data_IF_241774596333
#
_entry.id   IF_241774596333
#
_cell.length_a   1.000
_cell.length_b   1.000
_cell.length_c   1.000
_cell.angle_alpha   90.00
_cell.angle_beta   90.00
_cell.angle_gamma   90.00
#
_symmetry.space_group_name_H-M   'P 1'
#
loop_
_entity.id
_entity.type
_entity.pdbx_description
1 polymer ?
#
# COMPACT_ATOMS: atom_id res chain seq x y z
N UNK A 1 -62.26 -44.08 -17.89
CA UNK A 1 -61.50 -43.74 -16.63
C UNK A 1 -61.13 -42.55 -16.26
N UNK A 2 -62.66 -42.13 -14.92
CA UNK A 2 -62.37 -41.74 -13.92
C UNK A 2 -61.31 -40.93 -13.60
N UNK A 3 -61.45 -39.45 -13.35
CA UNK A 3 -61.87 -38.92 -12.01
C UNK A 3 -60.56 -38.70 -11.50
N UNK A 4 -60.62 -37.62 -10.49
CA UNK A 4 -61.26 -36.20 -10.59
C UNK A 4 -60.18 -35.17 -9.29
N UNK A 5 -60.21 -34.12 -9.48
CA UNK A 5 -59.75 -33.10 -8.36
C UNK A 5 -59.42 -33.83 -7.23
N UNK A 6 -58.58 -32.87 -6.79
CA UNK A 6 -58.72 -32.48 -5.20
C UNK A 6 -57.23 -31.32 -4.26
N UNK A 7 -57.98 -29.73 -4.16
CA UNK A 7 -57.54 -29.07 -3.17
C UNK A 7 -57.77 -29.74 -2.03
N UNK A 8 -56.90 -29.48 -1.44
CA UNK A 8 -57.30 -28.97 0.35
C UNK A 8 -56.46 -28.40 0.85
N UNK A 9 -56.91 -27.39 1.89
CA UNK A 9 -55.84 -26.37 2.69
C UNK A 9 -55.73 -27.24 3.93
N UNK A 10 -55.46 -26.37 4.77
CA UNK A 10 -55.16 -26.34 6.01
C UNK A 10 -53.91 -26.85 7.04
N UNK A 11 -52.83 -26.68 7.81
CA UNK A 11 -53.27 -25.16 8.72
C UNK A 11 -51.94 -24.86 9.54
N UNK A 12 -51.97 -23.95 10.06
CA UNK A 12 -50.99 -23.18 10.58
C UNK A 12 -50.21 -24.36 12.28
N UNK A 13 -49.46 -23.91 12.41
CA UNK A 13 -48.69 -24.14 14.01
C UNK A 13 -47.30 -22.75 13.79
N UNK A 14 -47.76 -21.78 14.41
CA UNK A 14 -46.90 -20.59 14.63
C UNK A 14 -46.18 -21.43 16.33
N UNK A 15 -44.54 -22.02 15.58
CA UNK A 15 -43.89 -22.13 17.12
C UNK A 15 -42.33 -20.78 16.92
N UNK A 16 -42.65 -20.26 17.68
CA UNK A 16 -41.60 -18.84 18.10
C UNK A 16 -40.77 -19.19 18.62
N UNK A 17 -39.86 -20.09 18.32
CA UNK A 17 -38.47 -20.78 18.98
C UNK A 17 -37.73 -19.01 19.13
N UNK A 18 -37.81 -17.72 20.15
CA UNK A 18 -37.21 -17.14 20.41
C UNK A 18 -35.54 -17.66 20.81
N UNK A 19 -34.62 -18.06 19.98
CA UNK A 19 -33.28 -18.55 20.10
C UNK A 19 -32.74 -16.64 20.15
N UNK A 20 -32.46 -16.29 21.25
CA UNK A 20 -31.52 -15.38 21.25
C UNK A 20 -30.04 -15.29 20.28
N UNK A 21 -30.61 -15.05 19.40
CA UNK A 21 -29.00 -14.51 18.59
C UNK A 21 -28.29 -13.32 19.39
N UNK A 22 -27.36 -13.56 19.87
CA UNK A 22 -26.16 -12.69 20.60
C UNK A 22 -25.35 -12.52 19.35
N UNK A 23 -26.02 -11.61 18.69
CA UNK A 23 -25.12 -10.73 17.62
C UNK A 23 -23.94 -10.44 18.59
N UNK A 24 -22.84 -10.72 18.09
CA UNK A 24 -21.20 -10.53 18.49
C UNK A 24 -21.51 -8.70 18.02
N UNK A 25 -21.25 -8.14 19.05
CA UNK A 25 -21.22 -6.91 18.63
C UNK A 25 -20.19 -6.39 18.17
N UNK A 26 -20.45 -5.69 16.64
CA UNK A 26 -19.36 -5.05 15.90
C UNK A 26 -18.73 -4.33 16.87
N UNK A 27 -17.09 -5.04 16.53
CA UNK A 27 -15.99 -4.44 17.33
C UNK A 27 -15.98 -3.24 16.28
N UNK A 28 -16.54 -1.99 16.48
CA UNK A 28 -16.49 -1.04 15.82
C UNK A 28 -14.64 -0.62 15.31
N UNK A 29 -14.68 -0.07 14.25
CA UNK A 29 -13.21 -0.06 13.72
C UNK A 29 -12.26 0.86 15.31
N UNK A 30 -11.95 0.63 15.53
CA UNK A 30 -10.57 1.02 16.85
C UNK A 30 -10.23 2.04 16.11
N UNK A 31 -10.63 3.58 16.40
CA UNK A 31 -10.25 4.88 16.38
C UNK A 31 -8.30 4.93 16.98
N UNK A 32 -7.43 4.54 15.70
CA UNK A 32 -5.94 4.72 16.31
C UNK A 32 -5.55 5.09 17.23
N UNK A 33 -5.14 5.05 19.07
CA UNK A 33 -5.04 5.99 19.62
C UNK A 33 -3.70 7.16 18.80
N UNK A 34 -3.81 8.25 19.26
CA UNK A 34 -2.59 9.62 19.19
C UNK A 34 -1.33 9.03 19.14
N UNK A 35 -0.93 8.22 19.70
CA UNK A 35 0.51 7.53 19.68
C UNK A 35 0.65 6.53 18.57
N UNK A 36 -0.62 5.42 18.32
CA UNK A 36 0.21 4.76 17.06
C UNK A 36 -0.33 5.61 15.90
N UNK A 37 -1.15 6.44 16.18
CA UNK A 37 -0.90 7.18 14.66
C UNK A 37 0.58 7.65 14.44
N UNK A 38 1.64 8.43 15.63
CA UNK A 38 2.61 9.30 15.76
C UNK A 38 3.35 8.35 15.18
N UNK A 39 3.59 6.88 15.80
CA UNK A 39 4.48 6.03 15.47
C UNK A 39 4.82 5.71 14.11
N UNK A 40 3.50 5.57 13.01
CA UNK A 40 3.12 5.11 11.86
C UNK A 40 3.67 6.52 10.94
N UNK A 41 3.28 7.35 11.45
CA UNK A 41 3.97 8.89 10.07
C UNK A 41 5.79 8.83 10.45
N UNK A 42 6.39 8.57 11.68
CA UNK A 42 7.63 8.26 12.16
C UNK A 42 8.48 7.85 11.55
N UNK A 43 7.69 6.41 11.23
CA UNK A 43 8.34 5.38 10.59
C UNK A 43 8.29 5.48 8.94
N UNK A 44 7.07 6.14 8.41
CA UNK A 44 6.63 6.23 7.49
C UNK A 44 8.07 7.58 7.13
N UNK A 45 8.16 8.50 7.34
CA UNK A 45 8.74 8.98 7.10
C UNK A 45 10.48 9.15 6.92
N UNK A 46 11.24 8.21 8.20
CA UNK A 46 12.39 7.86 8.27
C UNK A 46 12.39 6.92 6.70
N UNK A 47 11.74 5.78 6.60
CA UNK A 47 11.53 4.84 5.44
C UNK A 47 11.76 5.28 4.08
N UNK A 48 10.90 6.42 3.79
CA UNK A 48 10.24 7.33 2.28
C UNK A 48 11.71 8.28 2.38
N UNK A 49 11.51 9.32 3.54
CA UNK A 49 12.40 10.26 3.30
C UNK A 49 13.61 10.38 4.14
N UNK A 50 13.96 9.20 5.03
CA UNK A 50 14.84 9.58 5.79
C UNK A 50 15.13 10.59 6.83
N UNK A 51 13.85 11.29 6.58
CA UNK A 51 13.30 12.28 8.19
C UNK A 51 13.10 11.39 9.42
N UNK A 52 13.80 12.36 10.32
CA UNK A 52 13.55 11.51 12.03
C UNK A 52 13.86 12.82 12.66
N UNK A 53 12.79 13.13 13.77
CA UNK A 53 13.05 14.13 14.76
C UNK A 53 13.04 13.11 16.55
N UNK A 54 13.89 13.23 17.32
CA UNK A 54 13.96 13.11 18.23
C UNK A 54 12.66 13.42 19.46
N UNK A 55 12.66 15.41 19.42
CA UNK A 55 11.90 15.95 20.43
C UNK A 55 11.58 17.28 19.98
N UNK A 56 11.60 18.43 20.45
CA UNK A 56 11.13 19.49 19.87
C UNK A 56 11.92 19.95 18.60
N UNK A 57 11.34 20.54 17.62
CA UNK A 57 11.89 20.30 16.48
C UNK A 57 11.92 21.81 16.41
N UNK A 58 13.57 22.20 15.22
CA UNK A 58 14.13 23.52 15.40
C UNK A 58 13.24 23.93 13.89
N UNK A 59 13.41 25.26 13.76
CA UNK A 59 13.20 25.91 12.21
C UNK A 59 14.18 25.18 10.93
N UNK A 60 15.16 25.13 11.17
CA UNK A 60 16.08 24.82 10.26
C UNK A 60 15.60 23.34 9.91
N UNK A 61 15.40 22.53 10.68
CA UNK A 61 15.29 20.64 11.09
C UNK A 61 13.99 20.64 10.02
N UNK A 62 12.95 21.48 10.46
CA UNK A 62 11.77 21.16 9.80
C UNK A 62 11.66 21.58 8.39
N UNK A 63 12.65 22.75 7.70
CA UNK A 63 12.29 23.49 6.69
C UNK A 63 13.48 22.59 6.04
N UNK A 64 14.45 22.08 6.29
CA UNK A 64 15.12 21.23 5.47
C UNK A 64 14.37 19.25 5.07
N UNK A 65 13.39 19.28 6.40
CA UNK A 65 12.41 17.99 5.97
C UNK A 65 11.66 18.56 5.06
N UNK A 66 10.70 19.44 5.01
CA UNK A 66 9.89 20.03 4.00
C UNK A 66 10.14 20.12 2.87
N UNK A 67 11.35 20.67 2.30
CA UNK A 67 12.06 21.23 1.24
C UNK A 67 12.38 19.66 0.49
N UNK A 68 12.79 18.66 1.46
CA UNK A 68 13.38 16.83 1.23
C UNK A 68 12.30 16.53 0.41
N UNK A 69 10.88 16.67 1.02
CA UNK A 69 9.87 16.03 0.94
C UNK A 69 9.07 16.47 -0.42
N UNK A 70 9.10 17.70 -0.26
CA UNK A 70 8.23 18.37 -1.42
C UNK A 70 9.00 18.80 -2.80
N UNK A 71 10.74 18.28 -2.79
CA UNK A 71 11.72 18.03 -3.99
C UNK A 71 11.05 16.82 -4.38
N UNK A 72 11.18 15.99 -3.66
CA UNK A 72 10.90 14.17 -3.75
C UNK A 72 9.73 14.05 -4.62
N UNK A 73 8.66 14.53 -3.91
CA UNK A 73 6.96 14.57 -4.14
C UNK A 73 6.76 15.41 -5.86
N UNK A 74 7.69 16.36 -5.76
CA UNK A 74 7.32 17.29 -7.24
C UNK A 74 8.09 16.90 -8.40
N UNK A 75 9.27 16.09 -8.17
CA UNK A 75 10.83 16.22 -9.10
C UNK A 75 10.93 17.43 -9.44
N UNK A 76 11.05 18.69 -8.70
CA UNK A 76 11.69 20.03 -8.59
C UNK A 76 12.72 19.39 -7.71
N UNK A 77 14.23 20.11 -8.34
CA UNK A 77 15.40 19.90 -7.23
C UNK A 77 14.95 20.58 -5.94
N UNK A 78 15.56 20.12 -5.34
CA UNK A 78 16.10 21.00 -3.91
C UNK A 78 16.52 22.54 -3.87
N UNK A 79 16.98 22.87 -5.23
CA UNK A 79 17.89 24.39 -5.29
C UNK A 79 16.99 25.17 -5.43
N UNK A 80 16.11 24.43 -6.90
CA UNK A 80 14.94 25.48 -7.16
C UNK A 80 13.94 25.65 -6.44
N UNK A 81 13.38 24.84 -5.24
CA UNK A 81 12.83 24.95 -4.45
C UNK A 81 13.09 26.00 -2.89
N UNK A 82 14.50 25.53 -2.84
CA UNK A 82 15.09 26.73 -1.72
C UNK A 82 14.75 28.35 -2.18
N UNK A 83 14.69 28.31 -3.15
CA UNK A 83 14.33 30.06 -3.60
C UNK A 83 12.97 30.06 -2.92
N UNK A 84 11.87 29.00 -2.46
CA UNK A 84 10.71 29.14 -2.46
C UNK A 84 10.50 28.98 -0.67
N UNK A 85 10.76 30.17 0.06
CA UNK A 85 10.75 30.33 1.46
C UNK A 85 9.24 29.63 2.16
N UNK A 86 8.61 28.72 2.36
CA UNK A 86 7.29 28.14 3.01
C UNK A 86 6.92 28.71 4.55
N UNK A 87 8.41 28.98 4.91
CA UNK A 87 8.47 29.20 6.33
C UNK A 87 7.65 30.96 6.55
N UNK A 88 6.73 31.73 7.06
CA UNK A 88 6.96 33.23 7.50
C UNK A 88 7.80 33.32 8.50
N UNK A 89 8.54 34.88 8.02
CA UNK A 89 9.54 35.48 8.54
C UNK A 89 9.16 35.25 10.22
N UNK A 90 10.38 35.29 10.71
CA UNK A 90 10.37 35.06 11.84
C UNK A 90 11.53 35.75 12.64
N UNK A 91 10.56 36.50 14.21
CA UNK A 91 11.88 36.85 15.16
C UNK A 91 12.97 36.16 15.66
N UNK A 92 12.85 34.82 15.92
CA UNK A 92 13.81 34.27 16.25
C UNK A 92 13.69 32.95 15.40
N UNK A 93 14.88 33.04 14.13
CA UNK A 93 14.95 32.03 13.32
C UNK A 93 15.49 30.80 13.81
N UNK A 94 15.97 30.42 15.29
CA UNK A 94 16.17 29.59 15.83
C UNK A 94 14.99 28.60 16.22
N UNK A 95 13.74 29.40 16.51
CA UNK A 95 12.96 28.46 17.29
C UNK A 95 11.76 28.13 15.80
N UNK A 96 10.89 27.11 16.20
CA UNK A 96 10.02 27.02 15.37
C UNK A 96 8.18 26.74 16.12
N UNK A 97 7.81 27.64 15.83
CA UNK A 97 6.13 27.60 17.03
C UNK A 97 4.97 26.56 15.75
N UNK A 98 3.78 26.05 16.43
CA UNK A 98 3.05 25.63 15.85
C UNK A 98 2.61 26.26 15.26
N UNK A 99 1.70 27.36 14.37
CA UNK A 99 1.36 28.33 13.26
C UNK A 99 2.19 28.43 12.24
N UNK A 100 3.47 28.39 12.76
CA UNK A 100 4.36 28.62 11.48
C UNK A 100 4.97 27.74 10.61
N UNK A 101 4.83 26.13 11.36
CA UNK A 101 4.85 24.87 10.52
C UNK A 101 3.66 24.46 10.01
N UNK A 102 2.44 24.91 10.88
CA UNK A 102 0.66 24.39 10.01
C UNK A 102 0.69 25.59 8.98
N UNK A 103 1.26 26.76 9.04
CA UNK A 103 0.94 27.31 7.51
C UNK A 103 2.27 26.97 6.45
N UNK A 104 3.25 26.53 7.24
CA UNK A 104 4.43 26.29 6.07
C UNK A 104 3.80 24.75 5.12
N UNK A 105 3.54 23.84 5.92
CA UNK A 105 2.78 22.50 5.36
C UNK A 105 1.72 22.84 4.95
N UNK A 106 0.75 23.77 5.18
CA UNK A 106 -0.38 24.32 3.86
C UNK A 106 -0.32 24.63 2.57
N UNK A 107 1.02 25.62 2.98
CA UNK A 107 1.55 25.81 1.32
C UNK A 107 1.98 24.91 0.69
N UNK A 108 2.68 24.28 1.82
CA UNK A 108 3.70 23.19 0.99
C UNK A 108 2.75 21.89 0.27
N UNK A 109 1.85 22.23 0.65
CA UNK A 109 0.07 21.33 0.46
C UNK A 109 0.05 21.50 -1.03
N UNK A 110 -0.07 23.27 -1.38
CA UNK A 110 -0.44 23.52 -2.19
C UNK A 110 -2.14 24.09 -1.74
N UNK A 111 -2.49 24.83 -0.94
CA UNK A 111 -3.77 24.91 0.16
C UNK A 111 -3.90 26.51 0.09
N UNK A 112 -3.01 27.37 -0.50
CA UNK A 112 -3.03 28.71 -0.34
C UNK A 112 -3.69 29.28 -0.99
N UNK A 113 -4.24 28.65 -2.00
CA UNK A 113 -5.46 29.41 -2.80
C UNK A 113 -6.44 29.43 -1.99
N UNK A 114 -6.61 28.51 -1.35
CA UNK A 114 -8.20 28.09 -1.22
C UNK A 114 -7.79 29.10 0.16
N UNK A 115 -7.10 28.48 1.07
CA UNK A 115 -6.99 29.30 2.46
C UNK A 115 -7.45 31.15 2.26
N UNK A 116 -6.98 31.34 1.36
CA UNK A 116 -7.21 32.99 1.07
C UNK A 116 -8.63 33.25 0.33
N UNK A 117 -8.98 32.04 -0.21
CA UNK A 117 -10.62 32.50 0.12
C UNK A 117 -11.34 32.64 1.20
N UNK A 118 -10.99 32.44 2.01
CA UNK A 118 -11.64 32.14 3.34
C UNK A 118 -11.93 34.03 3.96
N UNK A 119 -13.01 34.29 4.37
CA UNK A 119 -13.48 35.27 5.21
C UNK A 119 -13.54 34.90 6.73
N UNK A 120 -13.46 36.31 7.25
CA UNK A 120 -12.53 36.14 8.75
C UNK A 120 -13.50 35.72 9.19
N UNK A 121 -15.19 35.26 8.62
CA UNK A 121 -16.09 34.41 9.88
C UNK A 121 -15.57 33.41 9.45
N UNK A 122 -15.46 32.88 8.44
CA UNK A 122 -15.35 31.61 8.01
C UNK A 122 -14.02 31.04 9.31
N UNK A 123 -12.87 31.86 8.78
CA UNK A 123 -11.74 31.71 9.54
C UNK A 123 -12.10 31.47 11.11
N UNK A 124 -12.79 32.36 11.76
CA UNK A 124 -13.10 32.50 13.16
C UNK A 124 -13.95 30.99 13.01
N UNK A 125 -14.53 30.62 12.38
CA UNK A 125 -15.20 29.44 12.50
C UNK A 125 -14.81 28.10 12.75
N UNK A 126 -13.40 27.99 11.46
CA UNK A 126 -12.93 27.23 11.78
C UNK A 126 -11.58 27.15 13.17
N UNK A 127 -10.99 27.93 13.40
CA UNK A 127 -10.64 27.99 14.38
C UNK A 127 -11.00 28.12 15.55
N UNK A 128 -11.91 28.27 15.88
CA UNK A 128 -13.37 27.95 17.28
C UNK A 128 -12.92 26.14 17.32
N UNK A 129 -12.78 25.34 16.24
CA UNK A 129 -13.01 23.75 16.65
C UNK A 129 -12.04 23.56 17.36
N UNK A 130 -10.72 24.18 17.23
CA UNK A 130 -9.13 23.68 17.79
C UNK A 130 -9.08 24.68 19.32
N UNK A 131 -10.16 25.37 19.63
CA UNK A 131 -10.35 26.27 20.85
C UNK A 131 -9.71 27.67 19.97
N UNK A 132 -8.99 28.34 19.56
CA UNK A 132 -8.35 28.89 18.92
C UNK A 132 -9.30 30.51 18.56
N UNK A 133 -9.02 31.80 19.47
CA UNK A 133 -9.78 32.51 19.07
C UNK A 133 -9.36 33.72 18.55
N UNK A 134 -9.91 34.11 16.93
CA UNK A 134 -9.25 34.98 15.94
C UNK A 134 -10.05 36.40 16.15
N UNK A 135 -8.71 37.38 16.33
CA UNK A 135 -9.53 38.74 16.72
C UNK A 135 -8.11 39.56 15.48
N UNK A 136 -9.29 40.13 15.04
CA UNK A 136 -8.53 41.25 13.70
C UNK A 136 -7.35 42.28 14.72
N UNK A 137 -6.31 42.09 14.18
CA UNK A 137 -4.36 43.08 14.67
C UNK A 137 -4.54 42.23 16.23
N UNK A 138 -4.69 40.67 16.17
CA UNK A 138 -4.60 39.99 17.51
C UNK A 138 -2.70 39.50 16.43
N UNK A 139 -2.86 38.43 17.89
CA UNK A 139 -1.49 37.88 17.41
C UNK A 139 -1.01 37.07 16.25
N UNK A 140 -1.88 36.63 15.64
CA UNK A 140 -2.33 36.07 14.08
C UNK A 140 -2.64 36.95 13.23
N UNK A 141 -1.91 37.21 12.01
CA UNK A 141 -2.62 37.64 11.16
C UNK A 141 -3.48 37.38 10.03
N UNK A 142 -4.33 37.82 9.79
CA UNK A 142 -5.13 37.17 8.49
C UNK A 142 -4.71 36.36 8.05
N UNK A 143 -3.69 36.44 7.29
CA UNK A 143 -3.03 35.29 6.51
C UNK A 143 -2.67 33.89 6.94
N UNK A 144 -2.01 34.13 8.20
CA UNK A 144 -1.62 33.42 8.87
C UNK A 144 -2.98 32.35 9.70
N UNK A 145 -3.67 33.52 9.91
CA UNK A 145 -5.17 32.76 10.61
C UNK A 145 -5.79 31.82 9.57
N UNK A 146 -5.75 32.72 7.94
CA UNK A 146 -6.49 31.47 6.99
C UNK A 146 -5.39 30.67 6.70
N UNK A 147 -4.29 30.22 6.51
CA UNK A 147 -3.44 29.02 6.66
C UNK A 147 -4.18 27.99 7.40
N UNK A 148 -4.05 28.46 8.36
CA UNK A 148 -4.18 27.53 9.89
C UNK A 148 -6.07 27.23 9.96
N UNK A 149 -7.00 27.88 9.44
CA UNK A 149 -8.25 27.26 8.97
C UNK A 149 -8.33 26.37 8.16
N UNK A 150 -7.62 26.32 6.55
CA UNK A 150 -7.86 25.69 5.60
C UNK A 150 -6.80 24.62 6.22
N UNK A 151 -6.40 24.69 6.86
CA UNK A 151 -5.63 23.07 7.67
C UNK A 151 -6.51 22.19 8.20
N UNK A 152 -7.34 23.11 9.26
CA UNK A 152 -7.97 22.47 9.80
C UNK A 152 -9.27 21.67 9.22
N UNK A 153 -9.42 22.42 8.10
CA UNK A 153 -10.93 22.03 7.37
C UNK A 153 -10.56 21.13 6.36
N UNK A 154 -9.26 20.94 5.25
CA UNK A 154 -8.81 20.11 5.09
C UNK A 154 -8.23 18.61 5.73
N UNK A 155 -8.09 19.04 6.87
CA UNK A 155 -7.69 18.05 8.07
C UNK A 155 -5.96 17.57 7.73
N UNK A 156 -5.36 18.63 7.07
CA UNK A 156 -3.80 18.22 7.27
C UNK A 156 -3.14 18.46 8.57
N UNK A 157 -4.12 19.09 9.57
CA UNK A 157 -3.78 18.76 11.06
C UNK A 157 -5.26 19.00 11.58
N UNK A 158 -5.15 17.73 12.67
CA UNK A 158 -6.58 17.93 13.68
C UNK A 158 -7.14 19.02 14.79
N UNK A 159 -7.93 19.31 14.88
CA UNK A 159 -8.23 20.33 15.24
C UNK A 159 -7.92 20.52 17.17
N UNK A 160 -7.40 18.84 17.19
CA UNK A 160 -7.32 18.23 18.23
C UNK A 160 -6.25 18.53 18.76
N UNK A 161 -5.06 17.91 17.93
CA UNK A 161 -4.09 18.47 17.50
C UNK A 161 -3.62 19.69 17.83
N UNK A 162 -4.05 20.82 17.18
CA UNK A 162 -3.65 22.26 17.40
C UNK A 162 -4.16 22.65 19.07
N UNK A 163 -5.65 21.81 19.54
CA UNK A 163 -6.17 22.29 21.17
C UNK A 163 -4.95 21.73 21.69
N UNK A 164 -3.87 21.02 21.83
CA UNK A 164 -3.25 20.44 23.13
C UNK A 164 -1.99 21.12 22.72
N UNK A 165 -1.49 21.54 20.91
CA UNK A 165 -0.09 21.77 21.18
C UNK A 165 0.48 23.60 21.62
N UNK A 166 -1.05 24.25 21.52
CA UNK A 166 -0.88 25.60 21.23
C UNK A 166 -0.10 26.19 20.37
N UNK A 167 -1.15 27.33 19.74
CA UNK A 167 -0.64 27.50 18.38
C UNK A 167 0.80 28.51 18.62
N UNK A 168 1.47 29.30 19.39
CA UNK A 168 2.69 29.76 19.90
C UNK A 168 3.52 28.85 20.62
N UNK A 169 3.31 27.14 21.15
CA UNK A 169 4.04 26.58 21.72
C UNK A 169 5.26 25.97 20.43
N UNK A 170 5.78 25.50 21.33
CA UNK A 170 7.18 24.72 20.37
C UNK A 170 6.27 23.19 19.32
N UNK A 171 6.84 23.04 18.46
CA UNK A 171 6.68 21.93 17.91
C UNK A 171 7.32 20.84 18.38
N UNK A 172 6.72 19.57 18.63
CA UNK A 172 7.20 18.40 19.01
C UNK A 172 7.12 18.01 17.54
N UNK A 173 8.12 16.84 17.92
CA UNK A 173 8.52 15.66 16.78
C UNK A 173 7.16 14.76 16.46
N UNK A 174 5.88 14.85 17.02
CA UNK A 174 5.13 14.36 16.71
C UNK A 174 4.03 15.40 15.89
N UNK A 175 3.83 16.25 16.19
CA UNK A 175 3.21 17.46 14.92
C UNK A 175 3.90 17.44 13.68
N UNK A 176 5.39 17.45 13.97
CA UNK A 176 6.18 18.08 12.48
C UNK A 176 5.86 16.80 11.79
N UNK A 177 6.01 15.15 12.39
CA UNK A 177 6.12 14.04 11.59
C UNK A 177 4.72 14.57 10.79
N UNK A 178 3.55 14.55 11.78
CA UNK A 178 2.18 14.38 11.41
C UNK A 178 2.16 15.52 9.52
N UNK A 179 2.39 16.91 10.29
CA UNK A 179 2.19 17.43 9.05
C UNK A 179 3.01 17.42 7.90
N UNK A 180 4.49 17.03 7.88
CA UNK A 180 5.35 16.66 6.62
C UNK A 180 4.57 15.19 6.23
N UNK A 181 4.10 13.99 7.08
CA UNK A 181 3.41 12.87 5.99
C UNK A 181 2.25 13.44 5.29
N UNK A 182 1.36 14.34 5.93
CA UNK A 182 0.24 15.17 5.49
C UNK A 182 0.67 16.03 4.07
N UNK A 183 1.80 16.76 3.91
CA UNK A 183 2.17 17.31 2.82
C UNK A 183 2.53 16.34 2.01
N UNK A 184 3.13 15.24 2.06
CA UNK A 184 3.39 14.00 1.24
C UNK A 184 2.02 13.39 0.44
N UNK A 185 0.81 13.29 1.81
CA UNK A 185 -0.36 12.57 1.28
C UNK A 185 -0.89 13.84 0.65
N UNK A 186 -0.70 15.22 0.43
CA UNK A 186 -1.21 16.02 -0.70
C UNK A 186 -1.10 15.88 -1.51
N UNK A 187 0.42 15.55 -1.98
CA UNK A 187 1.01 15.46 -3.13
C UNK A 187 0.94 13.45 -3.72
N UNK A 188 0.03 12.81 -2.92
CA UNK A 188 -0.01 11.11 -3.76
C UNK A 188 0.92 10.46 -3.58
N UNK A 189 1.66 10.96 -1.99
CA UNK A 189 3.65 10.37 -2.13
C UNK A 189 3.19 9.86 -0.97
N UNK A 190 2.19 9.55 -0.16
CA UNK A 190 1.72 8.74 1.41
C UNK A 190 2.46 7.19 1.00
N UNK A 191 1.41 6.78 1.68
CA UNK A 191 0.76 5.49 1.76
C UNK A 191 -0.07 5.51 1.05
N UNK A 192 0.40 4.32 0.03
CA UNK A 192 -0.95 3.98 -0.95
C UNK A 192 -1.50 2.38 -1.20
N UNK A 193 -2.93 3.13 -1.18
CA UNK A 193 -4.15 2.05 -0.78
C UNK A 193 -5.65 2.19 -0.94
N UNK A 194 -6.29 1.11 -1.29
CA UNK A 194 -7.44 1.30 -1.84
C UNK A 194 -7.74 1.70 -0.44
N UNK A 195 -7.74 1.31 0.71
CA UNK A 195 -8.73 0.66 1.80
C UNK A 195 -8.11 -0.24 2.89
N UNK A 196 -9.20 -0.45 3.70
CA UNK A 196 -8.83 -1.15 5.11
C UNK A 196 -9.53 -2.55 4.70
N UNK A 197 -9.70 -3.22 4.91
CA UNK A 197 -10.61 -4.92 5.23
C UNK A 197 -12.00 -4.08 5.94
N UNK A 198 -11.72 -3.77 7.05
CA UNK A 198 -12.98 -3.69 7.56
C UNK A 198 -13.79 -2.59 6.44
N UNK A 199 -13.68 -1.37 5.91
CA UNK A 199 -13.96 -0.71 4.65
C UNK A 199 -14.97 -1.10 4.52
N UNK A 200 -16.33 -0.69 3.70
CA UNK A 200 -17.58 -1.49 3.75
C UNK A 200 -17.54 -1.42 1.90
N UNK A 201 -16.78 -0.75 1.35
CA UNK A 201 -16.72 -0.65 0.44
C UNK A 201 -15.16 -0.64 -0.56
N UNK A 202 -14.67 -1.70 0.23
CA UNK A 202 -13.44 -2.37 -0.20
C UNK A 202 -13.46 -3.50 -1.51
N UNK A 203 -14.48 -4.01 -1.27
CA UNK A 203 -14.77 -5.20 -2.24
C UNK A 203 -14.82 -4.46 -3.90
N UNK A 204 -15.77 -3.12 -3.49
CA UNK A 204 -15.81 -2.82 -5.29
C UNK A 204 -14.57 -2.01 -5.85
N UNK A 205 -13.84 -1.55 -4.77
CA UNK A 205 -12.30 -0.58 -5.04
C UNK A 205 -11.25 -1.65 -5.63
N UNK A 206 -11.53 -2.91 -4.79
CA UNK A 206 -10.40 -4.50 -5.19
C UNK A 206 -10.79 -4.53 -6.86
N UNK A 207 -12.36 -4.73 -6.74
CA UNK A 207 -12.80 -5.26 -8.06
C UNK A 207 -12.71 -4.22 -9.62
N UNK A 208 -12.62 -2.75 -9.58
CA UNK A 208 -12.51 -2.24 -10.01
C UNK A 208 -11.31 -1.73 -10.48
N UNK A 209 -10.22 -1.71 -9.07
CA UNK A 209 -8.58 -1.89 -9.64
C UNK A 209 -8.45 -2.48 -10.29
N UNK A 210 -8.48 -4.39 -10.23
CA UNK A 210 -8.53 -4.91 -11.39
C UNK A 210 -8.72 -4.95 -12.83
N UNK A 211 -10.17 -4.87 -12.79
CA UNK A 211 -11.08 -4.02 -14.15
C UNK A 211 -10.81 -3.28 -14.82
N UNK A 212 -9.63 -2.34 -14.33
CA UNK A 212 -8.74 -0.98 -14.90
C UNK A 212 -7.50 -1.61 -15.71
N UNK A 213 -6.65 -2.61 -14.60
CA UNK A 213 -5.25 -3.00 -14.68
C UNK A 213 -5.24 -4.21 -15.88
N UNK A 214 -4.32 -4.11 -16.56
CA UNK A 214 -4.13 -4.84 -18.12
C UNK A 214 -2.14 -5.45 -18.12
N UNK A 215 -2.15 -5.95 -18.47
CA UNK A 215 -0.59 -6.66 -18.79
C UNK A 215 -0.28 -5.42 -18.96
N UNK A 216 0.81 -5.61 -17.75
CA UNK A 216 1.94 -4.53 -18.09
C UNK A 216 2.95 -4.49 -19.03
N UNK A 217 3.40 -3.70 -20.11
CA UNK A 217 4.64 -3.76 -20.73
C UNK A 217 5.72 -2.65 -20.68
N UNK A 218 7.29 -2.91 -20.68
CA UNK A 218 7.85 -2.38 -20.19
C UNK A 218 9.22 -1.88 -21.27
N UNK A 219 8.57 -2.04 -22.70
CA UNK A 219 9.75 -1.52 -23.39
C UNK A 219 11.07 -2.82 -23.33
N UNK A 220 12.17 -1.80 -23.80
CA UNK A 220 13.52 -2.35 -23.06
C UNK A 220 14.03 -3.03 -22.19
N UNK A 221 13.66 -2.86 -21.07
CA UNK A 221 13.42 -3.80 -19.90
C UNK A 221 12.94 -4.89 -19.59
N UNK A 222 12.13 -5.09 -20.76
CA UNK A 222 10.76 -6.14 -20.75
C UNK A 222 11.50 -6.96 -21.40
N UNK A 223 12.35 -6.62 -23.30
CA UNK A 223 12.94 -7.18 -23.84
C UNK A 223 14.23 -7.66 -23.54
N UNK A 224 15.12 -7.17 -22.27
CA UNK A 224 16.22 -7.12 -21.64
C UNK A 224 16.17 -8.83 -20.68
N UNK A 225 14.54 -8.64 -20.06
CA UNK A 225 14.53 -9.86 -19.27
C UNK A 225 14.12 -10.98 -19.75
N UNK A 226 13.28 -10.72 -20.71
CA UNK A 226 12.95 -12.01 -21.86
C UNK A 226 14.38 -12.37 -22.64
N UNK A 227 15.40 -11.65 -22.69
CA UNK A 227 16.82 -12.14 -23.30
C UNK A 227 17.38 -13.07 -21.84
N UNK A 228 17.54 -13.00 -20.88
CA UNK A 228 17.79 -13.25 -19.45
C UNK A 228 16.09 -14.72 -19.27
N UNK A 229 15.23 -14.68 -19.83
CA UNK A 229 14.46 -15.34 -19.68
C UNK A 229 14.78 -17.48 -20.53
N UNK A 230 14.91 -16.55 -21.93
CA UNK A 230 15.26 -17.24 -22.98
C UNK A 230 16.46 -18.17 -22.62
N UNK A 231 17.82 -17.49 -21.75
CA UNK A 231 18.87 -18.08 -22.06
C UNK A 231 19.11 -18.88 -20.02
N UNK A 232 17.81 -19.16 -20.26
CA UNK A 232 17.53 -19.95 -19.14
C UNK A 232 18.44 -19.32 -17.36
N UNK A 233 18.55 -17.94 -17.81
CA UNK A 233 19.52 -17.38 -16.73
C UNK A 233 18.41 -17.01 -15.24
N UNK A 234 17.44 -17.10 -15.91
CA UNK A 234 16.23 -17.20 -14.74
C UNK A 234 14.49 -17.71 -15.34
N UNK A 235 14.35 -18.59 -13.62
CA UNK A 235 12.74 -19.21 -14.80
C UNK A 235 11.39 -18.30 -14.73
N UNK A 236 11.24 -17.10 -14.21
CA UNK A 236 10.15 -16.19 -14.89
C UNK A 236 10.79 -14.92 -13.77
N UNK A 237 9.89 -13.83 -14.24
CA UNK A 237 9.94 -12.60 -13.89
C UNK A 237 8.74 -11.91 -13.33
N UNK A 238 7.97 -10.96 -12.58
CA UNK A 238 7.17 -9.99 -12.60
C UNK A 238 7.65 -8.73 -12.88
N UNK A 239 6.56 -8.30 -13.44
CA UNK A 239 6.37 -6.94 -14.37
C UNK A 239 5.77 -6.33 -13.40
N UNK A 240 5.90 -5.07 -12.89
CA UNK A 240 5.47 -4.00 -12.04
C UNK A 240 5.31 -3.03 -11.81
N UNK A 241 4.74 -1.99 -11.73
CA UNK A 241 4.69 -0.57 -12.07
C UNK A 241 4.67 0.34 -10.29
N UNK A 242 6.17 1.01 -10.43
CA UNK A 242 6.11 1.47 -9.20
C UNK A 242 5.22 2.65 -8.68
N UNK A 243 4.15 3.34 -9.37
CA UNK A 243 3.09 4.06 -9.07
C UNK A 243 2.55 3.16 -8.19
N UNK A 244 2.22 2.05 -8.19
CA UNK A 244 1.38 1.44 -7.11
C UNK A 244 1.74 0.89 -6.07
N UNK A 245 3.33 1.22 -5.81
CA UNK A 245 4.30 0.56 -4.59
C UNK A 245 3.27 1.35 -3.09
N UNK A 246 3.18 0.23 -2.26
CA UNK A 246 1.82 0.69 -1.21
C UNK A 246 3.06 1.62 0.48
N UNK A 247 4.37 1.88 -0.22
CA UNK A 247 5.03 2.23 0.82
C UNK A 247 4.81 1.79 2.33
N UNK A 248 4.07 0.70 2.72
CA UNK A 248 3.74 0.41 3.91
C UNK A 248 5.07 -0.20 4.76
N UNK A 249 4.58 0.11 5.75
CA UNK A 249 5.78 -0.61 6.78
C UNK A 249 6.25 -1.88 6.57
N UNK A 250 7.54 -2.28 6.15
CA UNK A 250 8.00 -4.13 5.94
C UNK A 250 7.74 -4.60 7.16
N UNK A 251 7.72 -4.09 8.35
CA UNK A 251 7.58 -4.94 9.36
C UNK A 251 6.35 -5.85 9.38
N UNK A 252 4.94 -4.77 9.66
CA UNK A 252 3.75 -5.16 9.37
C UNK A 252 3.41 -5.71 7.66
N UNK A 253 3.50 -6.16 6.93
CA UNK A 253 3.26 -6.35 5.51
C UNK A 253 3.48 -7.48 5.11
N UNK A 254 2.34 -8.18 4.50
CA UNK A 254 2.56 -9.34 3.92
C UNK A 254 2.31 -9.23 2.25
N UNK A 255 2.77 -9.64 1.29
CA UNK A 255 2.51 -9.39 -0.06
C UNK A 255 1.97 -10.67 -0.69
N UNK A 256 0.47 -10.95 -1.19
CA UNK A 256 -0.06 -11.99 -1.44
C UNK A 256 -0.08 -11.99 -3.26
N UNK A 257 0.08 -12.99 -4.15
CA UNK A 257 0.33 -12.93 -5.29
C UNK A 257 -0.40 -14.22 -6.17
N UNK A 258 -1.66 -13.38 -6.62
CA UNK A 258 -2.38 -14.59 -7.56
C UNK A 258 -3.02 -13.77 -9.16
N UNK A 259 -3.95 -14.66 -9.85
CA UNK A 259 -4.35 -14.09 -11.17
C UNK A 259 -6.07 -14.17 -10.99
N UNK A 260 -6.27 -14.27 -9.99
CA UNK A 260 -7.65 -14.85 -9.68
C UNK A 260 -8.22 -13.16 -8.89
N UNK A 261 -9.33 -12.97 -9.46
CA UNK A 261 -10.12 -11.50 -8.71
C UNK A 261 -11.20 -12.01 -7.63
N UNK A 262 -11.55 -13.36 -7.72
CA UNK A 262 -12.86 -13.70 -6.94
C UNK A 262 -11.83 -14.60 -5.76
N UNK A 263 -10.61 -14.96 -6.18
CA UNK A 263 -10.27 -15.31 -4.93
C UNK A 263 -9.91 -14.44 -4.21
N UNK A 264 -9.41 -13.38 -4.79
CA UNK A 264 -9.00 -12.15 -3.79
C UNK A 264 -10.09 -11.77 -3.25
N UNK A 265 -10.98 -11.28 -3.69
CA UNK A 265 -12.64 -10.94 -3.07
C UNK A 265 -12.94 -11.93 -1.75
N UNK A 266 -12.55 -13.27 -1.95
CA UNK A 266 -12.63 -14.03 -0.75
C UNK A 266 -11.94 -14.33 0.45
N UNK A 267 -10.49 -13.95 -0.26
CA UNK A 267 -9.06 -13.97 0.91
C UNK A 267 -9.67 -12.64 1.90
N UNK A 268 -9.90 -11.38 0.96
CA UNK A 268 -10.62 -10.04 2.31
C UNK A 268 -11.75 -10.26 2.85
N UNK A 269 -12.77 -11.10 2.34
CA UNK A 269 -13.81 -11.68 3.16
C UNK A 269 -13.37 -12.49 4.05
N UNK A 270 -12.69 -13.67 3.74
CA UNK A 270 -12.11 -14.44 4.85
C UNK A 270 -11.39 -14.06 6.19
N UNK A 271 -10.54 -12.55 5.97
CA UNK A 271 -9.50 -12.43 6.71
C UNK A 271 -10.82 -11.49 7.39
N UNK A 272 -11.84 -10.67 7.02
CA UNK A 272 -12.81 -9.21 7.88
C UNK A 272 -13.93 -10.73 8.45
N UNK A 273 -14.06 -12.28 8.09
CA UNK A 273 -15.08 -12.83 8.90
C UNK A 273 -14.06 -13.21 10.27
N UNK A 274 -12.83 -13.55 10.11
CA UNK A 274 -11.57 -13.88 11.05
C UNK A 274 -11.17 -12.85 12.10
N UNK A 275 -11.75 -11.33 12.00
CA UNK A 275 -11.77 -10.63 12.81
C UNK A 275 -10.24 -9.95 12.25
N UNK A 276 -9.51 -9.97 11.21
CA UNK A 276 -8.23 -9.57 10.84
C UNK A 276 -8.49 -8.27 10.16
N UNK A 277 -8.19 -7.17 10.72
CA UNK A 277 -8.15 -6.05 9.54
C UNK A 277 -6.45 -5.33 8.90
N UNK A 278 -6.72 -4.98 7.90
CA UNK A 278 -5.15 -4.36 7.28
C UNK A 278 -6.04 -3.65 6.27
N UNK A 279 -4.54 -2.55 5.81
CA UNK A 279 -4.64 -1.72 4.86
C UNK A 279 -4.22 -2.66 3.70
N UNK A 280 -5.42 -2.19 2.12
CA UNK A 280 -5.31 -3.15 1.13
C UNK A 280 -4.40 -2.57 0.36
N UNK A 281 -3.64 -2.61 -0.85
CA UNK A 281 -3.06 -1.98 -1.71
C UNK A 281 -3.25 -3.17 -2.98
N UNK A 282 -4.02 -2.88 -4.14
CA UNK A 282 -3.86 -3.97 -5.07
C UNK A 282 -2.83 -3.67 -5.86
N UNK A 283 -1.55 -3.79 -6.39
CA UNK A 283 -0.83 -4.01 -7.38
C UNK A 283 -0.55 -4.78 -8.51
N UNK A 284 -0.97 -4.37 -9.65
CA UNK A 284 -0.86 -5.16 -11.01
C UNK A 284 0.17 -5.55 -11.19
N UNK A 285 0.37 -6.59 -11.69
CA UNK A 285 1.43 -7.56 -11.95
C UNK A 285 1.42 -8.46 -13.45
N UNK A 286 2.67 -8.13 -14.05
CA UNK A 286 2.76 -9.47 -15.40
C UNK A 286 3.99 -10.17 -15.21
N UNK A 287 3.12 -11.78 -14.75
CA UNK A 287 4.33 -12.70 -14.64
C UNK A 287 4.39 -13.23 -16.05
N UNK A 288 5.91 -13.40 -16.28
CA UNK A 288 6.55 -14.01 -17.41
C UNK A 288 7.05 -15.17 -17.27
N UNK A 289 7.16 -16.09 -17.61
CA UNK A 289 7.40 -17.57 -17.70
C UNK A 289 7.67 -18.60 -18.83
N UNK A 290 8.76 -19.68 -19.05
CA UNK A 290 8.23 -20.41 -20.24
C UNK A 290 7.17 -21.20 -19.90
N UNK A 291 6.11 -21.01 -21.12
CA UNK A 291 4.87 -21.96 -21.08
C UNK A 291 5.41 -23.28 -22.09
N UNK A 292 5.78 -24.39 -21.34
CA UNK A 292 5.97 -25.58 -21.77
C UNK A 292 4.38 -26.31 -22.80
N UNK A 293 5.09 -26.92 -23.41
CA UNK A 293 4.05 -27.42 -24.44
C UNK A 293 2.73 -28.75 -23.85
N UNK A 294 3.33 -29.18 -22.77
CA UNK A 294 2.62 -30.20 -21.80
C UNK A 294 1.14 -29.71 -21.57
N UNK A 295 1.62 -28.05 -20.91
CA UNK A 295 -0.15 -27.60 -21.00
C UNK A 295 -0.65 -27.38 -21.67
N UNK A 296 -0.45 -27.73 -23.19
CA UNK A 296 -1.66 -27.64 -23.98
C UNK A 296 -1.63 -26.82 -25.09
N UNK A 297 -2.45 -26.77 -25.95
CA UNK A 297 -1.94 -25.47 -27.14
C UNK A 297 -2.45 -24.09 -26.06
N UNK A 298 -1.31 -22.83 -26.72
CA UNK A 298 -0.93 -21.69 -26.09
C UNK A 298 -2.96 -20.86 -26.58
N UNK A 299 -3.16 -20.27 -25.12
CA UNK A 299 -4.56 -19.67 -25.75
C UNK A 299 -4.05 -18.06 -25.48
N UNK A 300 -4.72 -17.00 -26.52
CA UNK A 300 -4.89 -15.60 -26.38
C UNK A 300 -6.00 -14.96 -25.58
N UNK A 301 -5.44 -14.25 -24.64
CA UNK A 301 -6.89 -13.10 -24.21
C UNK A 301 -6.10 -12.05 -23.98
N UNK A 302 -7.09 -11.05 -23.31
CA UNK A 302 -6.51 -9.74 -22.70
C UNK A 302 -5.66 -10.02 -21.51
N UNK A 303 -6.02 -11.26 -20.71
CA UNK A 303 -5.31 -11.25 -19.64
C UNK A 303 -4.12 -12.47 -19.74
N UNK A 304 -3.57 -13.28 -20.66
CA UNK A 304 -3.02 -13.80 -21.04
C UNK A 304 -2.31 -13.97 -22.38
N UNK A 305 -1.30 -14.04 -22.74
CA UNK A 305 -0.75 -13.85 -24.09
C UNK A 305 0.70 -14.74 -23.70
N UNK A 306 0.47 -15.81 -25.11
CA UNK A 306 1.82 -16.59 -24.90
C UNK A 306 2.21 -16.31 -26.93
N UNK A 307 3.89 -16.00 -26.50
CA UNK A 307 4.67 -15.50 -27.40
C UNK A 307 5.80 -16.97 -27.84
N UNK A 308 5.39 -17.29 -29.24
CA UNK A 308 6.65 -17.86 -29.84
C UNK A 308 7.93 -17.28 -29.37
N UNK A 309 9.27 -17.74 -29.46
CA UNK A 309 10.13 -17.52 -29.28
C UNK A 309 11.42 -18.23 -30.35
N UNK A 310 12.83 -17.98 -30.39
CA UNK A 310 13.11 -18.50 -31.70
C UNK A 310 13.17 -19.78 -31.53
N UNK A 311 14.04 -20.37 -30.60
CA UNK A 311 14.27 -21.75 -30.22
C UNK A 311 13.17 -22.64 -30.04
N UNK A 312 11.79 -22.48 -30.45
CA UNK A 312 10.36 -23.13 -30.73
C UNK A 312 9.70 -23.42 -29.67
N UNK A 313 10.30 -22.80 -28.05
CA UNK A 313 9.25 -22.26 -26.88
C UNK A 313 8.48 -21.05 -26.85
N UNK A 314 7.94 -20.61 -25.99
CA UNK A 314 6.96 -20.36 -25.65
C UNK A 314 7.35 -19.35 -24.18
N UNK A 315 7.06 -17.94 -24.44
CA UNK A 315 6.78 -17.33 -23.65
C UNK A 315 5.39 -16.96 -22.54
N UNK A 316 4.72 -16.91 -21.82
CA UNK A 316 3.64 -16.49 -21.42
C UNK A 316 3.97 -15.99 -20.35
N UNK A 317 3.20 -13.97 -20.90
CA UNK A 317 2.84 -12.94 -19.87
C UNK A 317 0.89 -12.86 -19.41
N UNK A 318 1.19 -13.41 -18.43
CA UNK A 318 0.07 -13.86 -17.32
C UNK A 318 -0.40 -12.16 -16.89
N UNK A 319 -1.92 -11.54 -16.79
CA UNK A 319 -2.12 -10.16 -16.04
C UNK A 319 -2.66 -11.33 -14.39
N UNK A 320 -1.71 -10.37 -13.21
CA UNK A 320 -2.03 -11.25 -12.07
C UNK A 320 -1.77 -9.88 -11.13
N UNK A 321 -1.68 -10.13 -10.28
CA UNK A 321 -1.78 -9.11 -9.08
C UNK A 321 -0.77 -8.98 -8.08
N UNK A 322 -0.11 -8.43 -7.31
CA UNK A 322 0.03 -8.48 -5.92
C UNK A 322 -0.76 -7.78 -5.07
N UNK A 323 -1.37 -8.32 -4.05
CA UNK A 323 -2.41 -7.69 -2.94
C UNK A 323 -1.17 -7.31 -1.54
N UNK A 324 -0.50 -6.30 -1.34
CA UNK A 324 -0.29 -5.88 -0.34
C UNK A 324 -1.07 -5.23 0.85
N UNK A 325 -1.20 -6.00 1.87
CA UNK A 325 -1.62 -5.98 2.99
C UNK A 325 -0.80 -5.55 4.53
N UNK A 326 -1.23 -4.02 5.17
CA UNK A 326 -0.50 -3.64 5.94
C UNK A 326 -1.69 -3.86 7.50
N UNK A 327 -0.95 -4.96 7.94
CA UNK A 327 -1.69 -4.85 9.34
C UNK A 327 -1.17 -3.96 10.30
N UNK A 328 -2.21 -3.69 11.96
CA UNK A 328 -1.35 -2.59 12.45
C UNK A 328 -0.68 -3.33 13.56
N UNK A 329 -0.43 -4.62 13.61
CA UNK A 329 0.37 -4.67 14.65
C UNK A 329 1.23 -6.14 13.88
N UNK A 330 2.55 -6.47 14.27
CA UNK A 330 3.64 -7.92 13.86
C UNK A 330 2.74 -9.01 14.24
N UNK A 331 1.96 -9.01 15.22
CA UNK A 331 1.13 -10.19 16.11
C UNK A 331 -0.09 -10.27 15.22
N UNK A 332 -1.16 -8.92 14.39
CA UNK A 332 -2.09 -9.57 13.60
C UNK A 332 -1.00 -9.93 12.20
N UNK A 333 -0.28 -9.42 11.99
CA UNK A 333 0.50 -10.23 10.63
C UNK A 333 0.47 -11.65 10.48
N UNK A 334 0.59 -11.91 11.67
CA UNK A 334 1.33 -13.87 12.23
C UNK A 334 -0.13 -14.52 11.79
N UNK A 335 -1.43 -13.58 12.02
CA UNK A 335 -2.84 -14.31 11.99
C UNK A 335 -2.53 -14.83 10.62
N UNK A 336 -2.10 -14.09 9.34
CA UNK A 336 -2.40 -14.46 8.08
C UNK A 336 -2.26 -15.69 7.76
N UNK A 337 -1.01 -16.64 7.32
CA UNK A 337 0.00 -17.73 7.36
C UNK A 337 -1.49 -18.72 8.26
N UNK A 338 -1.76 -19.40 9.04
CA UNK A 338 -2.16 -20.00 9.57
C UNK A 338 -3.70 -20.06 8.59
N UNK A 339 -4.42 -18.97 8.26
CA UNK A 339 -5.79 -18.92 7.44
C UNK A 339 -5.79 -19.34 6.11
N UNK A 340 -4.53 -18.76 5.29
CA UNK A 340 -3.86 -18.95 3.98
C UNK A 340 -3.82 -21.02 4.09
N UNK A 341 -3.08 -21.44 4.59
CA UNK A 341 -2.89 -22.97 4.81
C UNK A 341 -4.02 -24.15 4.99
N UNK A 342 -5.01 -22.76 5.59
CA UNK A 342 -6.28 -23.74 6.07
C UNK A 342 -7.33 -24.10 4.72
N UNK A 343 -7.33 -22.46 4.13
CA UNK A 343 -8.88 -21.90 3.13
C UNK A 343 -8.14 -22.06 1.66
N UNK A 344 -7.00 -21.42 1.73
CA UNK A 344 -6.24 -21.24 0.55
C UNK A 344 -5.25 -22.16 0.07
N UNK A 345 -4.68 -22.72 -0.04
CA UNK A 345 -3.46 -24.13 -0.11
C UNK A 345 -4.34 -25.28 -0.63
N UNK A 346 -4.30 -25.72 -1.74
CA UNK A 346 -4.22 -27.27 -2.44
C UNK A 346 -3.55 -27.87 -1.46
N UNK A 347 -3.83 -28.76 -1.33
CA UNK A 347 -3.44 -30.42 -0.87
C UNK A 347 -3.35 -31.90 -1.59
N UNK A 348 -4.57 -31.74 -2.06
CA UNK A 348 -5.01 -33.05 -2.86
C UNK A 348 -5.77 -32.47 -4.11
N UNK A 349 -6.22 -32.94 -5.03
CA UNK A 349 -7.22 -32.87 -6.23
C UNK A 349 -8.73 -32.23 -5.72
N UNK A 350 -9.11 -33.23 -5.24
CA UNK A 350 -10.65 -33.28 -4.70
C UNK A 350 -10.84 -32.30 -3.16
N UNK A 351 -10.32 -31.28 -2.76
CA UNK A 351 -10.23 -30.85 -1.96
C UNK A 351 -11.57 -29.56 -2.00
N UNK A 352 -12.12 -29.55 -0.80
CA UNK A 352 -13.34 -29.21 -0.62
C UNK A 352 -12.94 -28.37 0.78
N UNK A 353 -14.05 -26.75 0.46
CA UNK A 353 -14.01 -25.98 1.52
C UNK A 353 -12.70 -24.64 1.82
N UNK A 354 -12.24 -24.59 0.41
CA UNK A 354 -11.43 -24.20 0.04
C UNK A 354 -11.62 -22.41 -0.53
N UNK A 355 -10.91 -21.38 -0.65
CA UNK A 355 -11.19 -20.19 -1.70
C UNK A 355 -10.82 -20.91 -3.23
N UNK A 356 -11.61 -20.01 -3.80
CA UNK A 356 -11.94 -20.37 -5.30
C UNK A 356 -10.53 -20.05 -6.13
N UNK A 357 -9.98 -21.13 -6.68
CA UNK A 357 -8.86 -20.70 -7.54
C UNK A 357 -7.67 -21.33 -6.82
N UNK A 358 -7.44 -21.58 -5.56
CA UNK A 358 -6.32 -21.94 -4.59
C UNK A 358 -5.43 -23.32 -5.12
N UNK A 359 -4.35 -22.47 -5.15
CA UNK A 359 -3.36 -22.94 -5.95
C UNK A 359 -2.54 -24.00 -4.59
N UNK A 360 -1.86 -25.43 -5.00
CA UNK A 360 -1.08 -26.17 -4.57
C UNK A 360 0.42 -25.26 -3.68
N UNK A 361 0.76 -24.38 -4.35
CA UNK A 361 1.55 -23.79 -3.92
C UNK A 361 1.24 -22.36 -3.71
N UNK A 362 0.26 -21.49 -2.80
CA UNK A 362 -0.07 -20.04 -2.81
C UNK A 362 1.66 -19.58 -3.02
N UNK A 363 1.32 -18.12 -3.24
CA UNK A 363 2.72 -17.08 -3.35
C UNK A 363 2.26 -16.38 -2.09
N UNK A 364 2.99 -16.34 -1.45
CA UNK A 364 3.04 -14.64 -0.35
C UNK A 364 4.26 -14.88 0.27
N UNK A 365 4.84 -13.47 0.85
CA UNK A 365 6.01 -13.22 1.06
C UNK A 365 5.98 -11.97 1.70
N UNK A 366 7.05 -12.05 2.25
CA UNK A 366 7.25 -10.57 3.31
C UNK A 366 8.91 -10.36 3.30
N UNK A 367 8.68 -8.94 3.58
CA UNK A 367 10.59 -8.13 3.83
C UNK A 367 10.91 -8.33 4.94
N UNK A 368 10.59 -8.51 6.17
CA UNK A 368 11.06 -8.98 7.23
C UNK A 368 10.98 -10.50 7.53
N UNK A 369 11.44 -10.82 8.79
CA UNK A 369 11.67 -12.50 9.16
C UNK A 369 10.14 -12.43 9.39
N UNK A 370 9.68 -13.98 9.61
CA UNK A 370 8.74 -14.79 9.65
C UNK A 370 8.93 -15.92 9.83
N UNK A 371 8.28 -16.46 10.88
CA UNK A 371 8.74 -17.73 11.40
C UNK A 371 8.13 -19.07 10.13
N UNK A 372 8.92 -19.86 10.42
CA UNK A 372 8.34 -21.07 9.22
C UNK A 372 8.20 -20.91 7.64
N UNK A 373 9.00 -19.34 7.19
CA UNK A 373 9.28 -18.96 5.72
C UNK A 373 10.70 -19.49 5.65
N UNK A 374 11.14 -19.57 4.09
CA UNK A 374 12.62 -19.61 4.03
C UNK A 374 12.79 -18.23 3.32
N UNK A 375 14.15 -18.00 3.39
CA UNK A 375 14.69 -17.00 2.78
C UNK A 375 15.59 -17.07 1.38
N UNK A 376 15.15 -16.32 0.28
CA UNK A 376 15.26 -16.05 -0.88
C UNK A 376 15.54 -14.87 -1.14
N UNK A 377 16.27 -14.78 -2.70
CA UNK A 377 16.83 -13.31 -3.27
C UNK A 377 15.94 -12.64 -4.20
N UNK A 378 15.88 -11.31 -4.18
CA UNK A 378 14.80 -10.70 -5.06
C UNK A 378 15.82 -9.64 -5.76
N UNK A 379 15.68 -10.20 -7.21
CA UNK A 379 17.01 -9.45 -8.37
C UNK A 379 16.17 -8.69 -8.84
N UNK A 380 16.23 -7.08 -9.02
CA UNK A 380 15.13 -6.44 -8.80
C UNK A 380 16.21 -5.55 -10.12
N UNK A 381 15.15 -5.16 -11.45
CA UNK A 381 15.68 -4.45 -12.38
C UNK A 381 14.72 -3.25 -12.20
N UNK A 382 15.03 -1.94 -12.23
CA UNK A 382 14.59 -0.42 -12.49
C UNK A 382 14.83 0.07 -14.19
N UNK A 383 13.81 0.54 -14.71
CA UNK A 383 13.64 1.39 -15.90
C UNK A 383 12.21 2.47 -15.57
N UNK A 384 12.72 3.99 -15.18
CA UNK A 384 11.41 4.67 -15.27
C UNK A 384 10.99 4.09 -13.99
N UNK A 385 8.95 4.26 -14.19
CA UNK A 385 8.21 3.69 -13.36
C UNK A 385 8.00 2.01 -13.07
N UNK A 386 9.28 1.46 -14.25
CA UNK A 386 8.53 -0.26 -14.09
C UNK A 386 10.16 -0.52 -13.23
N UNK A 387 9.31 -1.48 -12.59
CA UNK A 387 10.07 -2.67 -11.85
C UNK A 387 9.92 -4.50 -12.21
N UNK A 388 11.14 -4.92 -12.38
CA UNK A 388 11.14 -6.06 -12.75
C UNK A 388 11.70 -6.62 -11.24
N UNK A 389 11.28 -7.94 -11.18
CA UNK A 389 11.43 -8.70 -10.28
C UNK A 389 11.75 -10.19 -10.03
N UNK A 390 12.54 -10.55 -10.10
CA UNK A 390 13.07 -11.96 -10.63
C UNK A 390 13.69 -12.92 -9.18
N UNK A 391 13.01 -14.30 -8.72
CA UNK A 391 13.12 -14.73 -7.54
C UNK A 391 13.98 -15.77 -7.96
N UNK A 392 15.31 -15.71 -6.83
CA UNK A 392 16.26 -17.10 -7.09
C UNK A 392 16.75 -17.64 -5.59
N UNK A 393 16.97 -19.09 -5.83
CA UNK A 393 18.24 -19.58 -4.34
C UNK A 393 18.83 -18.35 -4.10
N UNK A 394 19.28 -18.37 -2.83
CA UNK A 394 20.27 -17.65 -2.41
C UNK A 394 21.81 -17.57 -3.09
N UNK A 395 21.78 -18.85 -3.40
CA UNK A 395 22.98 -19.25 -3.97
C UNK A 395 23.49 -19.22 -5.76
N UNK A 396 22.06 -18.89 -5.95
CA UNK A 396 21.98 -18.78 -7.59
C UNK A 396 22.16 -16.86 -7.99
N UNK A 397 21.15 -16.31 -6.74
CA UNK A 397 21.40 -14.74 -7.41
C UNK A 397 22.98 -14.31 -7.66
N UNK A 398 23.89 -14.32 -7.30
CA UNK A 398 25.12 -14.16 -8.16
C UNK A 398 25.21 -14.13 -9.82
N UNK A 399 25.43 -15.74 -9.87
CA UNK A 399 24.86 -15.69 -11.32
C UNK A 399 23.54 -14.92 -11.95
N UNK A 400 22.72 -14.80 -11.28
CA UNK A 400 21.72 -13.79 -12.02
C UNK A 400 22.04 -12.22 -12.56
N UNK A 401 22.62 -11.74 -11.58
CA UNK A 401 23.09 -11.01 -11.25
C UNK A 401 24.29 -10.05 -12.35
N UNK A 402 25.10 -11.30 -12.23
CA UNK A 402 26.90 -11.85 -13.07
C UNK A 402 25.70 -11.66 -14.62
N UNK A 403 25.21 -12.30 -15.21
CA UNK A 403 23.82 -12.56 -16.49
C UNK A 403 23.29 -11.68 -16.69
N UNK A 404 22.44 -10.78 -16.42
CA UNK A 404 22.15 -9.21 -16.64
C UNK A 404 23.15 -8.21 -17.21
N UNK A 405 24.05 -8.38 -15.88
CA UNK A 405 25.21 -7.36 -16.60
C UNK A 405 26.20 -7.68 -17.48
N UNK A 406 26.41 -9.00 -18.51
CA UNK A 406 26.49 -9.42 -19.64
C UNK A 406 25.91 -8.96 -20.44
N UNK A 407 24.08 -8.91 -20.15
CA UNK A 407 23.41 -8.91 -21.38
C UNK A 407 23.74 -7.25 -21.61
N UNK A 408 23.86 -6.40 -20.81
CA UNK A 408 23.48 -5.43 -20.77
C UNK A 408 24.64 -4.42 -19.45
N UNK A 409 25.66 -3.80 -20.05
CA UNK A 409 26.75 -3.51 -18.51
C UNK A 409 26.22 -2.14 -18.22
N UNK A 410 25.25 -1.04 -18.70
CA UNK A 410 24.45 -0.48 -18.08
C UNK A 410 23.40 -1.01 -16.99
N UNK A 411 22.97 -1.74 -17.03
CA UNK A 411 21.65 -2.50 -16.22
C UNK A 411 22.84 -2.88 -14.85
N UNK A 412 21.47 -1.88 -13.61
CA UNK A 412 22.07 -2.78 -12.31
C UNK A 412 20.90 -3.38 -11.74
N UNK A 413 21.47 -4.22 -11.62
CA UNK A 413 20.71 -5.13 -10.51
C UNK A 413 20.65 -5.08 -9.19
N UNK A 414 19.71 -4.46 -8.40
CA UNK A 414 19.39 -4.60 -6.90
C UNK A 414 18.94 -5.94 -6.33
N UNK A 415 20.02 -6.67 -5.55
CA UNK A 415 19.38 -7.37 -4.75
C UNK A 415 18.67 -7.28 -3.22
N UNK A 416 18.15 -8.10 -3.19
CA UNK A 416 17.21 -8.24 -1.18
C UNK A 416 16.74 -9.62 -0.79
N UNK A 417 17.28 -10.01 0.09
CA UNK A 417 16.83 -11.28 1.00
C UNK A 417 15.49 -10.77 1.28
N UNK A 418 14.38 -11.43 1.27
CA UNK A 418 12.79 -11.93 1.48
C UNK A 418 12.14 -12.79 1.98
N UNK A 419 11.37 -12.98 3.02
CA UNK A 419 10.92 -14.23 3.21
C UNK A 419 10.11 -14.92 2.48
N UNK A 420 10.18 -16.06 2.00
CA UNK A 420 9.00 -16.50 1.34
C UNK A 420 7.69 -17.69 1.80
N UNK A 421 7.03 -18.14 1.76
CA UNK A 421 6.15 -19.19 2.37
C UNK A 421 6.79 -20.29 1.45
N UNK A 422 7.15 -21.62 2.86
CA UNK A 422 7.44 -22.67 2.33
C UNK A 422 7.34 -23.14 1.03
N UNK A 423 5.88 -23.52 0.76
CA UNK A 423 5.24 -23.78 -0.45
C UNK A 423 5.97 -23.51 -1.64
N UNK A 424 6.48 -21.94 -1.59
CA UNK A 424 7.08 -21.32 -2.83
C UNK A 424 8.30 -21.62 -2.72
N UNK A 425 8.90 -21.65 -1.92
CA UNK A 425 10.38 -22.38 -1.98
C UNK A 425 10.89 -23.56 -2.09
N UNK A 426 9.70 -23.92 -2.20
CA UNK A 426 9.65 -26.04 -2.72
C UNK A 426 9.97 -25.82 -4.29
N UNK A 427 8.75 -25.10 -4.42
CA UNK A 427 8.42 -24.58 -6.33
C UNK A 427 10.16 -24.38 -6.21
N UNK A 428 10.96 -23.42 -6.36
CA UNK A 428 12.32 -22.90 -6.91
C UNK A 428 13.23 -23.79 -6.39
N UNK A 429 13.03 -25.20 -5.96
CA UNK A 429 13.95 -26.08 -5.25
C UNK A 429 13.24 -27.25 -6.85
N UNK A 430 12.29 -26.69 -7.59
CA UNK A 430 11.75 -28.01 -8.29
C UNK A 430 10.43 -28.44 -7.92
N UNK A 431 10.17 -28.71 -6.78
CA UNK A 431 9.29 -29.28 -5.74
C UNK A 431 8.15 -29.27 -5.93
N UNK A 432 7.03 -29.88 -6.33
CA UNK A 432 5.71 -29.22 -6.68
C UNK A 432 4.69 -29.70 -5.90
N UNK A 433 4.90 -30.21 -5.01
CA UNK A 433 3.96 -30.77 -4.12
C UNK A 433 3.81 -30.65 -2.65
#
# INVERSE_FOLDING_TARGET
MNRSAKWLQLSASAAVLSAALVFPTAVGATTKTTVEAHTEWSSFLQQQYGVKFDKTVTREQFEKALLKIVSTTTSISEKDLSAKTFLPASKDASKLVVWEAVSAAAKAAELKELGYTYSEEKVAAALKKAGISYKKGGALTLQAAQELAVAIDTRLVSANALKSASVEGAVSAELASQLLAKVAEFHGSAKNYLGTIADEEIFGKLAQAWNESQIIKAGELQELVDKGLKQNLITGYNLKDATFDPHFDPQRTITYGHSDIAHAIQLIGLLKSEGVDAKVQFEPKTSAFIYLKEWGEPVQTADYQVVQIENGNYIAYAKEYDLSLEFDSVEEKEKFQPLVLKYAKRDQEDMTGLLKASWWQPLYHSRTELADYAVITNNVLKDGRYVVQSFSLNEESPKVVEGFQKLNDKVKVETYKFWVDQPFFNYLNGESK
#
